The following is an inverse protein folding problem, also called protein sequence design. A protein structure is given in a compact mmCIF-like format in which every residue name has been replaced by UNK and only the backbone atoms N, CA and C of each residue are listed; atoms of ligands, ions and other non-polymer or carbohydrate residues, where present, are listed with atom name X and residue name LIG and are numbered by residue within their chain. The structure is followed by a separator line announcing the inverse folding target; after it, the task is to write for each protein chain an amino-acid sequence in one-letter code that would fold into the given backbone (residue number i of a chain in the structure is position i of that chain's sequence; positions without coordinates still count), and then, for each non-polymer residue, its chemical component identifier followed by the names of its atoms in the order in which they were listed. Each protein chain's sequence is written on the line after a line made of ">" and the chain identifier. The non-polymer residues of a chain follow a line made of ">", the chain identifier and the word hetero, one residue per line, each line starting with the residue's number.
data_IF_200891973858
#
_entry.id   IF_200891973858
#
_cell.length_a   1.000
_cell.length_b   1.000
_cell.length_c   1.000
_cell.angle_alpha   90.00
_cell.angle_beta   90.00
_cell.angle_gamma   90.00
#
_symmetry.space_group_name_H-M   'P 1'
#
loop_
_entity.id
_entity.type
_entity.pdbx_description
1 polymer ?
#
# COMPACT_ATOMS: atom_id res chain seq x y z
N UNK A 1 -5.58 17.20 -26.27
CA UNK A 1 -7.11 16.96 -25.20
C UNK A 1 -6.30 17.16 -23.99
N UNK A 2 -7.14 18.22 -23.49
CA UNK A 2 -7.16 18.47 -21.63
C UNK A 2 -7.19 17.40 -20.92
N UNK A 3 -5.77 17.38 -20.22
CA UNK A 3 -6.02 16.53 -18.59
C UNK A 3 -6.00 17.30 -17.51
N UNK A 4 -6.97 17.37 -16.76
CA UNK A 4 -7.04 17.58 -14.78
C UNK A 4 -5.70 17.16 -14.09
N UNK A 5 -4.99 18.04 -13.63
CA UNK A 5 -4.14 17.30 -12.52
C UNK A 5 -4.45 18.53 -11.53
N UNK A 6 -4.04 17.70 -10.46
CA UNK A 6 -4.41 17.86 -8.66
C UNK A 6 -2.74 18.26 -8.63
N UNK A 7 -2.75 19.50 -7.66
CA UNK A 7 -1.35 19.77 -7.31
C UNK A 7 -1.58 20.70 -6.19
N UNK A 8 -0.33 20.50 -5.12
CA UNK A 8 -0.54 21.11 -3.79
C UNK A 8 0.21 20.06 -2.60
N UNK A 9 0.61 20.79 -1.57
CA UNK A 9 1.20 19.69 -0.20
C UNK A 9 0.57 18.46 0.11
N UNK A 10 -0.70 18.23 -0.11
CA UNK A 10 -1.75 17.21 0.34
C UNK A 10 -1.28 16.14 -0.49
N UNK A 11 -1.34 16.40 -1.90
CA UNK A 11 -1.11 15.56 -2.76
C UNK A 11 0.39 15.12 -2.64
N UNK A 12 1.34 15.94 -2.45
CA UNK A 12 2.91 15.56 -2.18
C UNK A 12 3.14 14.81 -1.08
N UNK A 13 2.41 15.44 -0.04
CA UNK A 13 2.53 14.36 1.20
C UNK A 13 1.75 13.18 1.17
N UNK A 14 0.57 13.06 0.10
CA UNK A 14 0.54 11.64 0.19
C UNK A 14 1.37 10.64 -0.87
N UNK A 15 1.91 11.43 -1.65
CA UNK A 15 2.80 10.77 -2.69
C UNK A 15 3.91 10.37 -2.26
N UNK A 16 4.59 10.80 -0.61
CA UNK A 16 5.13 10.57 -0.16
C UNK A 16 5.27 9.56 0.97
N UNK A 17 3.85 9.62 1.26
CA UNK A 17 3.35 8.55 1.96
C UNK A 17 3.20 6.92 1.45
N UNK A 18 2.52 7.01 0.06
CA UNK A 18 2.81 5.82 -0.72
C UNK A 18 4.56 5.61 -0.68
N UNK A 19 5.00 6.26 -1.07
CA UNK A 19 6.51 6.00 -1.47
C UNK A 19 7.41 5.50 0.01
N UNK A 20 6.69 5.77 0.83
CA UNK A 20 7.77 4.78 2.14
C UNK A 20 6.47 4.31 3.16
N UNK A 21 5.66 3.67 2.11
CA UNK A 21 4.94 3.09 2.89
C UNK A 21 5.35 1.49 2.27
N UNK A 22 4.48 0.61 3.02
CA UNK A 22 4.76 -0.98 2.77
C UNK A 22 3.55 -1.71 2.07
N UNK A 23 3.87 -3.07 1.57
CA UNK A 23 3.10 -3.90 0.99
C UNK A 23 1.94 -3.99 1.91
N UNK A 24 0.80 -4.12 1.29
CA UNK A 24 -0.86 -4.73 2.04
C UNK A 24 -0.97 -4.20 3.25
N UNK A 25 -0.63 -2.55 3.81
CA UNK A 25 -0.68 -1.69 4.40
C UNK A 25 -1.41 -0.67 4.26
N UNK A 26 -1.99 0.34 4.83
CA UNK A 26 -2.51 1.17 4.44
C UNK A 26 -1.85 2.76 5.40
N UNK A 27 -1.05 3.21 5.29
CA UNK A 27 -0.17 4.19 5.52
C UNK A 27 -0.68 5.92 5.83
N UNK A 28 -0.97 6.26 6.89
CA UNK A 28 -1.92 7.23 7.02
C UNK A 28 -1.17 8.80 7.83
N UNK A 29 -1.29 9.94 7.59
CA UNK A 29 -0.53 11.35 8.44
C UNK A 29 -1.26 11.12 9.99
N UNK A 30 -0.58 12.35 10.47
CA UNK A 30 -0.92 12.47 11.95
C UNK A 30 -2.61 13.18 11.34
N UNK A 31 -2.60 13.68 10.64
CA UNK A 31 -3.87 14.43 10.34
C UNK A 31 -5.33 13.66 10.42
N UNK A 32 -4.65 12.74 9.23
CA UNK A 32 -5.82 11.52 8.79
C UNK A 32 -6.44 10.78 10.46
N UNK A 33 -5.43 10.78 11.07
CA UNK A 33 -5.69 9.80 12.23
C UNK A 33 -6.45 10.61 13.23
N UNK A 34 -6.07 12.12 13.19
CA UNK A 34 -7.16 12.80 14.12
C UNK A 34 -8.82 12.98 13.31
N UNK A 35 -8.80 13.23 12.51
CA UNK A 35 -9.83 13.15 11.56
C UNK A 35 -10.76 11.54 11.69
N UNK A 36 -10.22 10.66 11.70
CA UNK A 36 -10.49 9.06 11.62
C UNK A 36 -11.18 8.96 13.18
N UNK A 37 -10.15 9.42 14.11
CA UNK A 37 -10.49 9.25 15.69
C UNK A 37 -11.97 10.49 15.65
N UNK A 38 -11.71 11.36 15.06
CA UNK A 38 -13.29 12.34 15.30
C UNK A 38 -14.76 11.82 14.75
N UNK A 39 -14.17 10.81 14.03
CA UNK A 39 -15.93 10.14 13.11
C UNK A 39 -16.27 9.05 14.63
N UNK A 40 -15.42 8.65 15.44
CA UNK A 40 -15.58 7.65 16.31
C UNK A 40 -16.24 6.55 15.80
N UNK A 41 -16.00 6.13 14.34
CA UNK A 41 -16.40 4.77 13.88
C UNK A 41 -16.13 3.33 14.21
N UNK A 42 -15.01 3.60 15.15
CA UNK A 42 -13.94 2.19 15.38
C UNK A 42 -13.19 1.95 14.31
N UNK A 43 -12.25 2.69 13.73
CA UNK A 43 -11.22 2.46 13.24
C UNK A 43 -9.59 2.24 14.16
N UNK A 44 -8.73 0.92 13.92
CA UNK A 44 -7.79 0.26 14.40
C UNK A 44 -6.65 1.24 13.89
N UNK A 45 -5.82 1.41 14.67
CA UNK A 45 -4.75 2.70 13.93
C UNK A 45 -3.56 2.03 14.68
N UNK A 46 -2.13 2.04 13.93
CA UNK A 46 -1.62 1.36 14.68
C UNK A 46 0.17 2.31 14.22
N UNK A 47 1.02 2.81 15.62
CA UNK A 47 1.80 3.55 15.22
C UNK A 47 2.97 3.18 14.59
N UNK A 48 3.54 3.71 13.48
CA UNK A 48 4.68 3.27 12.23
C UNK A 48 5.87 3.73 12.64
N UNK A 49 6.00 4.90 13.48
CA UNK A 49 7.08 5.19 14.14
C UNK A 49 7.09 6.96 13.15
N UNK A 50 8.28 7.46 13.33
CA UNK A 50 9.00 8.67 12.66
C UNK A 50 9.30 8.35 11.40
N UNK A 51 8.87 9.28 10.21
CA UNK A 51 9.06 9.86 8.85
C UNK A 51 9.75 10.46 8.38
N UNK A 52 10.80 10.67 7.65
CA UNK A 52 11.21 11.82 6.92
C UNK A 52 10.08 12.22 5.60
N UNK A 53 9.59 13.10 6.16
CA UNK A 53 9.07 14.03 5.10
C UNK A 53 9.61 14.67 4.58
N UNK A 54 9.80 15.00 2.90
CA UNK A 54 10.83 16.49 2.49
C UNK A 54 9.99 17.84 2.98
N UNK A 55 10.16 18.91 3.68
CA UNK A 55 9.77 20.00 4.01
C UNK A 55 8.75 20.05 4.64
N UNK A 56 8.89 18.75 5.50
CA UNK A 56 8.15 18.86 7.11
C UNK A 56 8.95 18.23 8.50
N UNK A 57 9.96 17.75 7.60
CA UNK A 57 10.70 17.31 8.79
C UNK A 57 10.50 15.98 8.64
N UNK A 58 10.72 15.28 10.26
CA UNK A 58 10.34 13.73 10.83
C UNK A 58 9.07 14.11 11.33
N UNK A 59 8.19 13.17 10.77
CA UNK A 59 6.85 13.29 11.26
C UNK A 59 6.35 11.52 11.66
N UNK A 60 5.59 12.17 13.10
CA UNK A 60 5.28 10.59 13.62
C UNK A 60 4.20 9.89 12.30
N UNK A 61 3.72 8.85 11.74
CA UNK A 61 3.39 8.56 11.30
C UNK A 61 2.78 6.96 11.34
N UNK A 62 1.02 6.32 10.65
CA UNK A 62 0.43 5.37 10.98
C UNK A 62 0.33 4.01 10.50
N UNK A 63 -0.40 2.92 10.60
CA UNK A 63 -0.83 2.28 9.80
C UNK A 63 -2.39 2.06 10.06
N UNK A 64 -2.98 2.08 9.07
CA UNK A 64 -4.97 1.71 9.44
C UNK A 64 -4.71 0.28 9.41
N UNK A 65 -5.06 -0.52 10.71
CA UNK A 65 -5.12 -1.69 10.37
C UNK A 65 -6.78 -2.57 10.18
N UNK A 66 -7.58 -1.66 10.66
CA UNK A 66 -8.85 -2.63 10.43
C UNK A 66 -10.20 -1.22 10.71
N UNK A 67 -11.07 -1.26 11.05
CA UNK A 67 -12.12 -0.53 11.91
C UNK A 67 -13.35 -1.96 12.25
N UNK A 68 -13.99 -1.58 12.79
CA UNK A 68 -15.33 -2.38 13.82
C UNK A 68 -16.21 -2.49 12.99
N UNK A 69 -16.65 -3.98 12.97
CA UNK A 69 -17.64 -4.26 11.85
C UNK A 69 -17.37 -4.62 10.60
N UNK A 70 -15.61 -4.60 10.40
CA UNK A 70 -15.24 -4.78 8.96
C UNK A 70 -15.02 -6.46 9.50
N UNK A 71 -15.67 -7.41 8.49
CA UNK A 71 -15.84 -9.16 8.68
C UNK A 71 -14.90 -9.32 7.44
N UNK A 72 -14.41 -8.90 6.25
CA UNK A 72 -13.52 -9.13 5.16
C UNK A 72 -12.32 -9.63 5.63
N UNK A 73 -11.68 -10.61 5.56
CA UNK A 73 -10.47 -11.47 5.63
C UNK A 73 -9.66 -9.80 5.06
N UNK A 74 -8.12 -8.88 5.87
CA UNK A 74 -7.43 -8.31 5.27
C UNK A 74 -6.28 -9.25 4.49
N UNK A 75 -5.70 -8.58 3.67
CA UNK A 75 -4.16 -9.42 3.17
C UNK A 75 -3.05 -9.44 4.64
N UNK A 76 -2.51 -10.47 4.69
CA UNK A 76 -1.33 -10.58 5.75
C UNK A 76 -0.66 -9.58 5.49
N UNK A 77 -0.24 -8.60 6.43
CA UNK A 77 1.17 -7.86 6.17
C UNK A 77 2.32 -8.70 6.10
N UNK A 78 3.21 -8.49 5.19
CA UNK A 78 4.42 -8.67 5.17
C UNK A 78 5.43 -8.65 6.27
N UNK A 79 5.73 -10.13 6.59
CA UNK A 79 6.71 -9.64 8.05
C UNK A 79 8.18 -9.17 7.62
N UNK A 80 8.31 -7.70 7.26
CA UNK A 80 9.35 -6.84 6.69
C UNK A 80 9.69 -6.33 7.88
N UNK A 81 11.43 -6.27 8.55
CA UNK A 81 11.75 -5.70 9.37
C UNK A 81 12.44 -4.60 9.05
N UNK A 82 12.76 -3.37 9.43
CA UNK A 82 13.68 -2.24 9.59
C UNK A 82 14.96 -2.79 8.60
N UNK A 83 15.87 -2.39 7.82
CA UNK A 83 16.55 -2.86 7.20
C UNK A 83 16.79 -3.86 6.01
N UNK A 84 15.49 -4.58 5.96
CA UNK A 84 15.47 -5.52 4.83
C UNK A 84 14.89 -5.11 3.12
N UNK A 85 15.37 -5.30 2.23
CA UNK A 85 15.50 -4.64 1.21
C UNK A 85 13.89 -4.91 0.78
N UNK A 86 12.88 -5.01 1.09
CA UNK A 86 11.23 -5.19 1.10
C UNK A 86 11.00 -4.99 -0.75
N UNK A 87 11.59 -3.95 -1.48
CA UNK A 87 11.29 -3.10 -2.68
C UNK A 87 11.68 -4.15 -3.83
N UNK A 88 13.35 -4.91 -3.72
CA UNK A 88 13.53 -6.20 -4.46
C UNK A 88 12.98 -7.25 -4.06
N UNK A 89 12.20 -7.69 -3.04
CA UNK A 89 11.44 -8.86 -2.58
C UNK A 89 10.30 -8.65 -3.56
N UNK A 90 9.77 -7.73 -3.13
CA UNK A 90 7.92 -7.16 -4.10
C UNK A 90 8.32 -6.77 -5.92
N UNK A 91 9.45 -6.34 -5.96
CA UNK A 91 9.51 -6.79 -7.35
C UNK A 91 10.31 -7.97 -8.15
N UNK A 92 10.82 -8.26 -7.61
CA UNK A 92 10.99 -10.08 -7.67
C UNK A 92 9.74 -11.14 -7.96
N UNK A 93 8.90 -10.67 -6.89
CA UNK A 93 7.74 -11.68 -6.87
C UNK A 93 6.75 -11.14 -8.00
N UNK A 94 6.49 -9.82 -8.15
CA UNK A 94 6.09 -8.66 -9.58
C UNK A 94 6.59 -9.96 -10.77
N UNK A 95 7.81 -9.85 -10.77
CA UNK A 95 8.33 -10.40 -11.94
C UNK A 95 7.75 -12.16 -12.09
N UNK A 96 8.05 -12.59 -11.32
CA UNK A 96 7.87 -14.09 -11.22
C UNK A 96 6.25 -14.31 -11.47
N UNK A 97 4.98 -13.40 -11.20
CA UNK A 97 3.73 -13.49 -11.45
C UNK A 97 3.87 -12.89 -12.53
N UNK A 98 4.14 -11.89 -13.09
CA UNK A 98 3.80 -11.98 -14.55
C UNK A 98 4.60 -12.96 -15.32
N UNK A 99 5.99 -13.43 -15.05
CA UNK A 99 6.59 -15.06 -15.91
C UNK A 99 5.49 -15.83 -16.01
N UNK A 100 4.80 -16.16 -14.69
CA UNK A 100 3.94 -17.31 -14.59
C UNK A 100 2.58 -17.25 -15.19
N UNK A 101 1.94 -15.94 -15.37
CA UNK A 101 0.81 -15.53 -15.97
C UNK A 101 1.48 -15.94 -17.93
N UNK A 102 2.51 -15.01 -18.15
CA UNK A 102 2.91 -15.11 -19.98
C UNK A 102 2.70 -17.59 -19.96
N UNK A 103 3.00 -18.20 -18.93
CA UNK A 103 3.79 -19.39 -19.47
C UNK A 103 1.99 -19.82 -19.08
N UNK A 104 1.11 -19.49 -18.38
CA UNK A 104 -0.04 -20.22 -18.59
C UNK A 104 -0.91 -19.71 -19.63
N UNK A 105 -0.86 -18.43 -20.46
CA UNK A 105 -1.22 -18.20 -21.86
C UNK A 105 -0.79 -19.02 -22.85
N UNK A 106 0.37 -20.07 -22.88
CA UNK A 106 0.98 -20.37 -24.05
C UNK A 106 0.54 -22.18 -23.77
N UNK A 107 -0.50 -22.62 -23.13
CA UNK A 107 -1.02 -23.94 -23.17
C UNK A 107 -1.55 -24.61 -24.01
N UNK A 108 -0.93 -25.56 -24.69
CA UNK A 108 -1.27 -26.17 -26.30
C UNK A 108 -3.02 -26.01 -26.07
N UNK A 109 -3.70 -25.64 -27.37
CA UNK A 109 -4.98 -25.52 -27.92
C UNK A 109 -4.97 -27.10 -28.20
N UNK A 110 -5.95 -28.12 -27.50
CA UNK A 110 -6.06 -29.34 -27.76
C UNK A 110 -6.72 -29.05 -29.01
N UNK A 111 -6.67 -29.81 -30.05
CA UNK A 111 -7.01 -30.00 -31.58
C UNK A 111 -8.32 -31.10 -31.21
N UNK A 112 -9.84 -30.42 -31.42
CA UNK A 112 -10.49 -31.49 -31.32
C UNK A 112 -10.98 -31.80 -32.46
N UNK A 113 -10.75 -33.60 -32.64
CA UNK A 113 -11.31 -34.11 -33.58
C UNK A 113 -12.76 -33.88 -34.45
N UNK A 114 -12.38 -34.16 -35.61
CA UNK A 114 -13.85 -34.43 -36.56
C UNK A 114 -14.00 -35.76 -36.93
#
# INVERSE_FOLDING_TARGET
>A
MPRYCLFGDTVNTASRMESTGLPYRIHISQSTVQALLSLDEGYKIEVRGQTELKGKGMEETYWLVGKMGFSKPLPAPLPIKPGDPWQDLINQEIKAAFTKARQVSSGPRSSGEA
#
